data_IF_486102808266
#
_entry.id   IF_486102808266
#
_cell.length_a   1.000
_cell.length_b   1.000
_cell.length_c   1.000
_cell.angle_alpha   90.00
_cell.angle_beta   90.00
_cell.angle_gamma   90.00
#
_symmetry.space_group_name_H-M   'P 1'
#
loop_
_entity.id
_entity.type
_entity.pdbx_description
1 polymer ?
#
# COMPACT_ATOMS: atom_id res chain seq x y z
N UNK A 1 -2.94 -4.03 -11.55
CA UNK A 1 -2.28 -3.38 -11.41
C UNK A 1 -1.89 -3.07 -10.60
N UNK A 2 -0.42 -2.09 -10.18
CA UNK A 2 -0.16 -1.91 -9.34
C UNK A 2 1.43 -0.65 -9.49
N UNK A 3 1.58 0.02 -8.26
CA UNK A 3 2.65 0.66 -8.44
C UNK A 3 3.74 0.06 -8.28
N UNK A 4 4.64 0.50 -9.65
CA UNK A 4 6.53 -0.02 -8.82
C UNK A 4 7.18 1.28 -8.66
N UNK A 5 8.07 0.72 -7.27
CA UNK A 5 9.14 1.53 -6.64
C UNK A 5 10.37 1.38 -7.25
N UNK A 6 10.86 2.67 -7.23
CA UNK A 6 12.30 2.16 -7.71
C UNK A 6 13.12 3.31 -6.34
N UNK A 7 14.02 2.63 -6.31
CA UNK A 7 14.87 2.88 -4.89
C UNK A 7 15.63 2.18 -4.81
N UNK A 8 16.16 1.90 -3.05
CA UNK A 8 16.79 0.83 -2.62
C UNK A 8 16.42 -0.70 -2.99
N UNK A 9 16.83 -1.27 -3.75
CA UNK A 9 16.43 -2.91 -3.35
C UNK A 9 16.82 -3.17 -2.09
N UNK A 10 15.56 -4.37 -1.99
CA UNK A 10 15.19 -4.88 -1.10
C UNK A 10 15.08 -6.70 -1.48
N UNK A 11 16.74 -7.50 -0.38
CA UNK A 11 16.98 -8.82 -0.83
C UNK A 11 16.42 -9.45 0.71
N UNK A 12 15.53 -10.04 -0.01
CA UNK A 12 15.12 -11.55 1.28
C UNK A 12 15.99 -12.62 0.71
N UNK A 13 16.21 -13.07 2.28
CA UNK A 13 17.54 -14.10 2.71
C UNK A 13 16.94 -15.25 2.02
N UNK A 14 15.07 -15.40 2.11
CA UNK A 14 14.91 -17.02 1.80
C UNK A 14 13.96 -16.74 0.38
N UNK A 15 13.64 -17.67 -0.35
CA UNK A 15 13.04 -17.76 -1.67
C UNK A 15 11.89 -16.80 -1.98
N UNK A 16 12.13 -16.08 -2.86
CA UNK A 16 11.09 -14.72 -2.98
C UNK A 16 9.39 -15.17 -3.35
N UNK A 17 9.43 -16.18 -2.89
CA UNK A 17 8.01 -16.53 -3.06
C UNK A 17 7.25 -17.34 -2.18
N UNK A 18 6.10 -17.21 -1.96
CA UNK A 18 5.37 -17.41 -0.61
C UNK A 18 4.28 -18.50 -1.61
N UNK A 19 3.31 -19.31 -0.90
CA UNK A 19 2.16 -19.83 -0.84
C UNK A 19 0.86 -18.58 -0.95
N UNK A 20 0.49 -19.02 -2.58
CA UNK A 20 -0.35 -18.10 -2.84
C UNK A 20 -1.58 -17.42 -2.01
N UNK A 21 -1.85 -16.62 -1.66
CA UNK A 21 -3.15 -15.76 -1.05
C UNK A 21 -3.23 -14.68 -1.86
N UNK A 22 -4.44 -14.21 -0.66
CA UNK A 22 -4.75 -12.75 -1.21
C UNK A 22 -4.44 -12.10 -1.06
N UNK A 23 -4.46 -10.89 -2.04
CA UNK A 23 -3.89 -9.63 -2.07
C UNK A 23 -4.67 -8.82 -1.58
N UNK A 24 -4.58 -7.97 -0.70
CA UNK A 24 -5.36 -6.85 -0.01
C UNK A 24 -4.75 -5.41 -1.17
N UNK A 25 -6.00 -4.72 -1.19
CA UNK A 25 -5.37 -3.03 -1.66
C UNK A 25 -4.36 -2.57 -0.86
N UNK A 26 -3.23 -2.01 -1.45
CA UNK A 26 -2.41 -1.27 -0.44
C UNK A 26 -1.15 -2.26 -0.19
N UNK A 27 -1.44 -3.29 -0.30
CA UNK A 27 0.10 -4.52 -0.30
C UNK A 27 0.91 -4.36 -1.25
N UNK A 28 2.32 -3.84 -0.14
CA UNK A 28 3.82 -3.71 -0.72
C UNK A 28 4.39 -4.95 -1.22
N UNK A 29 4.05 -5.99 -2.35
CA UNK A 29 4.66 -6.77 -2.80
C UNK A 29 6.02 -6.30 -2.64
N UNK A 30 6.89 -7.58 -2.74
CA UNK A 30 8.90 -7.95 -2.79
C UNK A 30 8.72 -8.56 -4.07
N UNK A 31 8.84 -9.07 -5.32
CA UNK A 31 8.95 -9.38 -6.13
C UNK A 31 10.88 -10.03 -6.08
N UNK A 32 11.61 -10.92 -6.33
CA UNK A 32 12.89 -11.36 -6.65
C UNK A 32 13.77 -10.35 -7.19
N UNK A 33 13.20 -9.29 -7.96
CA UNK A 33 14.17 -8.37 -8.78
C UNK A 33 14.54 -7.12 -7.45
N UNK A 34 13.80 -7.28 -6.24
CA UNK A 34 14.04 -6.42 -4.90
C UNK A 34 12.94 -5.29 -4.81
N UNK A 35 12.80 -5.09 -6.21
CA UNK A 35 11.51 -3.58 -6.21
C UNK A 35 10.29 -3.51 -5.90
N UNK A 36 9.81 -3.05 -4.95
CA UNK A 36 8.43 -3.55 -4.23
C UNK A 36 7.21 -2.56 -5.22
N UNK A 37 6.32 -3.81 -5.42
CA UNK A 37 5.15 -3.03 -5.83
C UNK A 37 4.07 -2.84 -4.95
N UNK A 38 3.45 -1.89 -5.21
CA UNK A 38 2.20 -1.46 -3.93
C UNK A 38 0.61 -1.81 -5.32
N UNK A 39 -0.06 -2.95 -4.50
CA UNK A 39 -0.76 -3.04 -5.24
C UNK A 39 -2.41 -2.35 -5.14
N UNK A 40 -2.74 -1.72 -6.06
CA UNK A 40 -3.67 -0.62 -6.18
C UNK A 40 -5.28 -1.12 -7.05
N UNK A 41 -6.04 -0.48 -7.51
CA UNK A 41 -7.28 -0.65 -7.68
C UNK A 41 -7.43 -1.90 -8.36
N UNK A 42 -6.89 -2.00 -9.75
CA UNK A 42 -6.82 -3.13 -10.54
C UNK A 42 -6.13 -4.24 -10.28
N UNK A 43 -5.02 -4.83 -8.94
CA UNK A 43 -4.23 -5.97 -8.42
C UNK A 43 -5.17 -7.13 -8.86
N UNK A 44 -4.70 -7.92 -9.04
CA UNK A 44 -4.50 -9.29 -9.45
C UNK A 44 -5.07 -9.70 -7.56
N UNK A 45 -6.05 -10.46 -7.50
CA UNK A 45 -7.13 -10.22 -6.06
C UNK A 45 -5.86 -11.77 -4.95
N UNK A 46 -5.07 -12.82 -6.02
CA UNK A 46 -3.96 -13.54 -5.05
C UNK A 46 -2.86 -13.28 -6.26
N UNK A 47 -1.72 -13.75 -4.84
CA UNK A 47 -0.68 -13.35 -5.32
C UNK A 47 0.62 -14.33 -4.61
N UNK A 48 1.69 -14.85 -5.24
CA UNK A 48 2.97 -15.77 -4.34
C UNK A 48 3.76 -14.81 -4.06
N UNK A 49 3.90 -13.93 -4.03
CA UNK A 49 4.82 -12.05 -3.77
C UNK A 49 4.82 -12.09 -2.22
N UNK A 50 5.86 -12.04 -1.27
CA UNK A 50 6.11 -11.66 0.00
C UNK A 50 5.54 -10.15 -0.11
N UNK A 51 4.53 -10.43 1.38
CA UNK A 51 4.02 -8.70 1.71
C UNK A 51 4.47 -8.48 2.53
N UNK A 52 5.75 -7.53 2.18
CA UNK A 52 6.44 -6.56 3.78
C UNK A 52 5.59 -5.77 4.43
N UNK A 53 4.55 -5.30 3.75
CA UNK A 53 4.16 -3.94 4.72
C UNK A 53 2.58 -3.76 3.63
N UNK A 54 1.19 -2.94 4.27
CA UNK A 54 0.26 -2.46 3.93
C UNK A 54 -0.06 -1.12 3.84
N UNK A 55 -0.35 -0.13 2.44
CA UNK A 55 -0.97 0.91 2.93
C UNK A 55 -1.87 1.14 3.38
N UNK A 56 -2.33 1.85 4.78
CA UNK A 56 -3.38 2.13 5.63
C UNK A 56 -4.42 2.63 4.41
N UNK A 57 -5.69 2.11 4.77
CA UNK A 57 -6.78 2.48 3.98
C UNK A 57 -7.24 4.24 4.09
N UNK A 58 -6.81 5.04 5.03
CA UNK A 58 -7.28 6.52 5.07
C UNK A 58 -6.32 6.90 3.86
N UNK A 59 -5.34 6.59 3.77
CA UNK A 59 -3.91 7.22 2.88
C UNK A 59 -3.95 6.51 1.59
N UNK A 60 -4.87 5.51 1.12
CA UNK A 60 -4.75 4.99 -0.35
C UNK A 60 -4.72 6.39 -1.63
N UNK A 61 -5.81 7.66 -1.32
CA UNK A 61 -5.86 8.58 -1.95
C UNK A 61 -4.80 9.44 -2.31
N UNK A 62 -3.31 9.39 -1.18
CA UNK A 62 -2.38 9.91 -1.91
C UNK A 62 -1.60 9.15 -2.62
N UNK A 63 -1.55 7.69 -2.47
CA UNK A 63 -1.13 6.87 -3.50
C UNK A 63 -1.69 6.56 -4.90
N UNK A 64 -3.08 7.02 -4.77
CA UNK A 64 -3.40 7.32 -6.13
C UNK A 64 -3.18 8.55 -6.97
N UNK A 65 -2.51 9.50 -6.52
CA UNK A 65 -2.05 10.57 -7.01
C UNK A 65 -0.90 10.49 -7.30
N UNK A 66 0.15 9.74 -7.13
CA UNK A 66 1.06 9.55 -7.54
C UNK A 66 1.74 9.86 -8.68
N UNK A 67 2.69 10.30 -9.71
CA UNK A 67 3.13 10.07 -10.53
C UNK A 67 4.64 9.74 -11.15
N UNK A 68 4.83 9.17 -12.25
CA UNK A 68 6.25 8.66 -12.52
C UNK A 68 7.33 10.20 -12.04
N UNK A 69 8.02 9.53 -11.41
CA UNK A 69 8.89 10.16 -10.47
C UNK A 69 8.82 11.13 -9.36
N UNK A 70 7.83 10.80 -9.06
CA UNK A 70 7.13 11.10 -7.58
C UNK A 70 8.02 10.76 -6.58
N UNK A 71 8.63 11.57 -5.60
CA UNK A 71 9.64 10.86 -4.48
C UNK A 71 8.79 11.23 -2.81
N UNK A 72 8.52 10.05 -2.45
CA UNK A 72 7.83 10.26 -1.08
C UNK A 72 8.67 8.84 -0.38
N UNK A 73 8.15 8.78 1.21
CA UNK A 73 8.66 7.91 2.00
C UNK A 73 7.67 7.61 2.68
N UNK A 74 7.70 5.89 3.32
CA UNK A 74 6.74 5.58 3.79
C UNK A 74 6.95 5.61 5.79
N UNK A 75 5.89 6.09 6.68
CA UNK A 75 6.08 6.07 7.37
C UNK A 75 5.35 4.98 8.36
N UNK A 76 5.91 4.17 9.34
CA UNK A 76 5.51 3.23 9.95
C UNK A 76 4.61 3.72 11.07
N UNK A 77 3.22 3.30 11.18
CA UNK A 77 2.28 3.49 12.04
C UNK A 77 1.96 2.28 12.84
N UNK A 78 1.61 2.31 13.59
CA UNK A 78 0.56 1.41 15.00
C UNK A 78 -0.88 0.95 14.47
N UNK A 79 -1.06 0.08 14.27
CA UNK A 79 -2.85 -0.55 13.76
C UNK A 79 -3.83 0.55 15.03
N UNK A 80 -3.19 1.19 15.78
CA UNK A 80 -4.40 1.99 16.88
C UNK A 80 -4.23 3.11 15.71
N UNK A 81 -2.94 3.87 15.54
CA UNK A 81 -3.10 5.50 15.19
C UNK A 81 -3.65 5.18 13.81
N UNK A 82 -3.59 3.94 12.80
CA UNK A 82 -4.07 3.66 11.75
C UNK A 82 -5.68 3.80 11.70
N UNK A 83 -6.52 3.07 12.99
CA UNK A 83 -7.51 3.45 12.95
C UNK A 83 -8.19 4.62 13.41
N UNK A 84 -7.64 5.48 14.11
CA UNK A 84 -7.37 7.09 14.40
C UNK A 84 -7.43 7.68 13.19
N UNK A 85 -6.81 7.50 12.47
CA UNK A 85 -6.68 8.18 11.05
C UNK A 85 -7.89 7.62 10.10
N UNK A 86 -8.18 6.50 10.25
CA UNK A 86 -9.16 6.37 9.60
C UNK A 86 -10.46 6.78 9.66
N UNK A 87 -10.60 6.89 11.25
CA UNK A 87 -11.70 7.49 11.62
C UNK A 87 -12.09 8.97 11.70
N UNK A 88 -10.73 9.23 11.84
CA UNK A 88 -10.72 11.09 11.52
C UNK A 88 -10.99 11.76 10.09
N UNK A 89 -10.65 10.30 9.04
CA UNK A 89 -10.85 10.81 7.53
C UNK A 89 -12.40 10.44 7.14
N UNK A 90 -13.18 9.49 7.98
CA UNK A 90 -14.56 8.92 7.59
C UNK A 90 -15.49 10.15 8.08
N UNK A 91 -14.80 10.73 9.79
CA UNK A 91 -15.29 11.98 9.71
C UNK A 91 -15.52 13.30 9.19
N UNK A 92 -13.84 13.48 8.74
CA UNK A 92 -14.20 14.37 7.85
C UNK A 92 -15.13 14.92 6.63
N UNK A 93 -15.00 13.61 5.61
CA UNK A 93 -15.63 13.39 4.76
C UNK A 93 -16.86 13.57 4.82
N UNK A 94 -17.59 12.76 6.09
CA UNK A 94 -18.81 13.10 6.54
C UNK A 94 -19.59 14.31 7.00
N UNK A 95 -18.49 15.50 7.43
CA UNK A 95 -18.83 16.62 7.60
C UNK A 95 -18.76 17.62 6.21
N UNK A 96 -18.15 17.14 5.36
CA UNK A 96 -18.62 17.65 3.92
C UNK A 96 -19.32 17.45 2.90
N UNK A 97 -20.13 16.45 3.21
CA UNK A 97 -21.51 16.04 3.15
C UNK A 97 -22.50 16.60 3.68
N UNK A 98 -22.68 16.58 4.71
CA UNK A 98 -23.73 16.88 5.68
C UNK A 98 -23.27 18.61 5.84
N UNK A 99 -22.41 19.63 4.88
CA UNK A 99 -22.63 21.09 5.12
C UNK A 99 -22.16 21.49 3.32
N UNK A 100 -22.69 20.66 2.28
CA UNK A 100 -22.62 21.12 1.26
C UNK A 100 -24.00 20.99 0.56
#
# INVERSE_FOLDING_TARGET
MGIRLEGNSLKLDNENEIITEGVPLGAIQLPSNGYPIISFVEHQTTGGYPKIANVISSELHKVGQLKPGDKFQFELVSLEEAEALRHEREFYIKRMVDHG
#
